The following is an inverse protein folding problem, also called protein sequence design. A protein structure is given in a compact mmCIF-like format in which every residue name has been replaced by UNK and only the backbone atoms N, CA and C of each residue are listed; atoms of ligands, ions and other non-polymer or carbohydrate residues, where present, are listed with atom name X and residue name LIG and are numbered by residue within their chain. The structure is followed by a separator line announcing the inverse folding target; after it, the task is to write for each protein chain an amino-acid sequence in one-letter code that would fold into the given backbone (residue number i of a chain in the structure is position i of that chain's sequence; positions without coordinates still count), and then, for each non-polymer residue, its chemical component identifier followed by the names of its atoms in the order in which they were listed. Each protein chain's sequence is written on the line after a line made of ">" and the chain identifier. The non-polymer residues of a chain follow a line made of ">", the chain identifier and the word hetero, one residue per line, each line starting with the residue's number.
data_IF_312357997053
#
_entry.id   IF_312357997053
#
_cell.length_a   1.000
_cell.length_b   1.000
_cell.length_c   1.000
_cell.angle_alpha   90.00
_cell.angle_beta   90.00
_cell.angle_gamma   90.00
#
_symmetry.space_group_name_H-M   'P 1'
#
loop_
_entity.id
_entity.type
_entity.pdbx_description
1 polymer ?
#
# COMPACT_ATOMS: atom_id res chain seq x y z
N UNK A 1 -8.99 3.71 -8.55
CA UNK A 1 -9.21 3.69 -7.55
C UNK A 1 -10.13 3.03 -7.34
N UNK A 2 -10.57 1.45 -6.61
CA UNK A 2 -11.60 1.32 -6.05
C UNK A 2 -12.15 2.95 -4.95
N UNK A 3 -13.31 2.53 -5.11
CA UNK A 3 -14.39 3.38 -4.06
C UNK A 3 -14.00 3.34 -2.78
N UNK A 4 -13.62 2.09 -1.92
CA UNK A 4 -13.68 1.46 -0.93
C UNK A 4 -11.97 1.21 -0.03
N UNK A 5 -11.41 2.03 -1.13
CA UNK A 5 -9.53 2.20 -0.85
C UNK A 5 -9.41 3.25 -0.37
N UNK A 6 -8.78 3.63 0.87
CA UNK A 6 -8.97 5.43 0.52
C UNK A 6 -6.63 5.21 1.03
N UNK A 7 -6.64 6.56 0.39
CA UNK A 7 -5.27 6.49 -0.12
C UNK A 7 -4.92 7.94 0.26
N UNK A 8 -4.50 7.83 1.37
CA UNK A 8 -4.28 9.35 2.03
C UNK A 8 -2.96 9.98 1.68
N UNK A 9 -1.60 9.42 1.25
CA UNK A 9 -0.66 9.66 0.23
C UNK A 9 0.02 9.12 -0.95
N UNK A 10 0.91 9.83 -1.54
CA UNK A 10 1.02 9.27 -3.03
C UNK A 10 1.00 7.59 -2.70
N UNK A 11 0.35 6.77 -3.57
CA UNK A 11 1.13 5.40 -3.13
C UNK A 11 1.84 5.36 -4.10
N UNK A 12 2.99 3.90 -3.77
CA UNK A 12 4.06 3.51 -4.71
C UNK A 12 3.48 2.42 -5.48
N UNK A 13 4.00 2.65 -6.91
CA UNK A 13 3.97 1.86 -8.28
C UNK A 13 4.61 1.15 -8.31
N UNK A 14 4.28 -0.06 -8.60
CA UNK A 14 5.22 -1.27 -8.70
C UNK A 14 4.28 -2.37 -10.13
N UNK A 15 5.57 -3.05 -10.59
CA UNK A 15 5.36 -3.77 -11.89
C UNK A 15 5.74 -5.24 -11.29
N UNK A 16 4.75 -6.55 -11.82
CA UNK A 16 5.64 -7.70 -11.39
C UNK A 16 6.66 -8.15 -12.38
N UNK A 17 7.95 -8.60 -12.09
CA UNK A 17 8.84 -9.78 -13.10
C UNK A 17 8.14 -10.56 -12.85
N UNK A 18 7.83 -11.52 -13.76
CA UNK A 18 7.75 -13.06 -13.94
C UNK A 18 8.78 -13.59 -13.33
N UNK A 19 9.91 -13.49 -14.72
CA UNK A 19 11.03 -14.33 -14.42
C UNK A 19 11.90 -14.44 -13.30
N UNK A 20 11.77 -13.07 -12.32
CA UNK A 20 12.48 -13.44 -10.91
C UNK A 20 11.41 -13.16 -9.54
N UNK A 21 9.92 -13.52 -9.69
CA UNK A 21 9.28 -13.70 -9.09
C UNK A 21 9.00 -12.62 -7.88
N UNK A 22 9.03 -11.35 -8.47
CA UNK A 22 9.22 -10.07 -7.02
C UNK A 22 8.33 -9.39 -8.18
N UNK A 23 8.59 -7.98 -7.07
CA UNK A 23 7.84 -6.46 -7.31
C UNK A 23 8.57 -5.64 -7.38
N UNK A 24 8.68 -4.93 -8.80
CA UNK A 24 9.70 -3.84 -8.74
C UNK A 24 9.13 -2.65 -9.06
N UNK A 25 9.72 -1.46 -8.46
CA UNK A 25 9.59 0.04 -8.75
C UNK A 25 10.15 1.08 -9.26
N UNK A 26 11.06 0.53 -10.25
CA UNK A 26 11.15 0.99 -11.07
C UNK A 26 10.41 1.15 -12.67
N UNK A 27 11.01 2.26 -13.33
CA UNK A 27 10.37 1.94 -14.61
C UNK A 27 8.97 2.94 -14.72
N UNK A 28 8.42 3.53 -14.06
CA UNK A 28 7.45 4.82 -14.23
C UNK A 28 8.46 6.45 -14.58
N UNK A 29 7.76 6.97 -15.17
CA UNK A 29 7.86 8.15 -15.74
C UNK A 29 6.77 8.42 -15.38
N UNK A 30 7.28 10.21 -15.24
CA UNK A 30 5.96 11.24 -15.04
C UNK A 30 4.72 10.19 -14.02
N UNK A 31 5.49 9.99 -12.80
CA UNK A 31 4.41 9.44 -12.41
C UNK A 31 3.45 10.22 -11.31
N UNK A 32 2.18 10.40 -11.58
CA UNK A 32 1.58 11.45 -10.68
C UNK A 32 0.16 10.68 -9.77
N UNK A 33 -0.20 11.50 -9.29
CA UNK A 33 -1.73 10.92 -8.44
C UNK A 33 -2.69 12.41 -7.92
N UNK A 34 -3.53 12.27 -8.19
CA UNK A 34 -4.01 13.79 -8.38
C UNK A 34 -5.66 12.90 -6.90
N UNK A 35 -5.84 13.35 -5.49
CA UNK A 35 -6.54 12.91 -4.90
C UNK A 35 -7.85 13.28 -5.24
N UNK A 36 -7.97 14.20 -5.42
CA UNK A 36 -9.59 14.74 -6.25
C UNK A 36 -10.38 13.77 -7.03
N UNK A 37 -9.45 13.39 -7.91
CA UNK A 37 -10.30 12.61 -8.45
C UNK A 37 -10.19 10.98 -8.61
N UNK A 38 -8.86 10.52 -7.91
CA UNK A 38 -8.42 9.61 -6.95
C UNK A 38 -7.93 9.14 -8.38
N UNK A 39 -6.88 9.29 -9.10
CA UNK A 39 -6.63 9.50 -10.24
C UNK A 39 -5.00 8.81 -10.16
N UNK A 40 -4.66 8.12 -10.87
CA UNK A 40 -3.23 8.00 -10.82
C UNK A 40 -2.83 7.99 -12.45
N UNK A 41 -1.52 8.79 -12.53
CA UNK A 41 -1.27 8.50 -14.59
C UNK A 41 0.36 8.41 -13.64
N UNK A 42 0.92 7.70 -15.33
CA UNK A 42 2.15 7.52 -15.55
C UNK A 42 2.92 6.55 -16.64
N UNK A 43 3.60 6.97 -17.66
CA UNK A 43 4.51 6.24 -18.35
C UNK A 43 5.42 5.38 -18.00
N UNK A 44 5.30 4.46 -18.96
CA UNK A 44 6.25 3.28 -19.31
C UNK A 44 6.56 2.48 -20.03
N UNK A 45 8.36 1.94 -20.16
CA UNK A 45 8.38 1.38 -21.50
C UNK A 45 7.81 0.11 -21.74
N UNK A 46 7.79 -0.82 -20.63
CA UNK A 46 7.40 -2.07 -19.73
C UNK A 46 5.95 -2.33 -20.09
N UNK A 47 5.74 -3.20 -20.50
CA UNK A 47 3.90 -4.05 -20.38
C UNK A 47 3.87 -5.16 -19.21
N UNK A 48 2.73 -5.27 -18.25
CA UNK A 48 2.46 -6.75 -17.52
C UNK A 48 2.01 -6.15 -16.69
N UNK A 49 1.88 -7.01 -15.64
CA UNK A 49 1.01 -6.73 -14.24
C UNK A 49 1.44 -5.51 -13.18
N UNK A 50 0.99 -4.51 -13.01
CA UNK A 50 0.87 -3.55 -12.28
C UNK A 50 0.09 -3.77 -10.68
N UNK A 51 0.72 -2.85 -10.04
CA UNK A 51 0.26 -3.08 -8.40
C UNK A 51 0.05 -1.79 -7.93
N UNK A 52 -0.53 -1.13 -7.14
CA UNK A 52 -0.59 0.30 -6.43
C UNK A 52 -0.07 -0.70 -4.57
N UNK A 53 1.26 -0.07 -3.94
CA UNK A 53 1.32 -0.52 -2.89
C UNK A 53 1.16 0.60 -1.91
N UNK A 54 0.41 0.74 -1.00
CA UNK A 54 -0.17 1.64 -0.19
C UNK A 54 0.34 1.01 1.28
N UNK A 55 1.04 2.13 2.37
CA UNK A 55 1.32 1.99 3.60
C UNK A 55 0.52 1.70 4.20
N UNK A 56 -0.36 0.63 5.00
CA UNK A 56 -1.23 0.99 5.90
C UNK A 56 -1.33 1.45 7.42
N UNK A 57 -0.07 1.77 7.17
CA UNK A 57 0.31 2.81 8.83
C UNK A 57 0.14 3.99 8.83
N UNK A 58 0.33 4.48 7.87
CA UNK A 58 -0.23 6.09 8.26
C UNK A 58 -1.12 7.20 8.64
N UNK A 59 -2.21 6.40 8.54
CA UNK A 59 -3.29 6.88 9.16
C UNK A 59 -4.51 6.01 9.89
N UNK A 60 -3.99 5.38 10.41
CA UNK A 60 -5.25 4.68 11.24
C UNK A 60 -5.20 4.87 12.85
N UNK A 61 -6.65 5.44 12.84
CA UNK A 61 -6.63 6.25 14.53
C UNK A 61 -6.38 5.18 15.37
N UNK A 62 -5.66 4.76 15.91
CA UNK A 62 -5.18 3.94 16.93
C UNK A 62 -5.43 4.65 18.34
N UNK A 63 -6.26 4.34 19.28
CA UNK A 63 -6.30 4.91 20.71
C UNK A 63 -5.33 4.08 21.02
N UNK A 64 -4.97 2.99 21.12
CA UNK A 64 -4.26 1.91 21.57
C UNK A 64 -3.62 0.75 20.83
N UNK A 65 -2.49 0.31 20.79
CA UNK A 65 -1.92 -0.98 20.21
C UNK A 65 -1.78 -1.54 21.61
N UNK A 66 -1.72 -3.07 21.02
CA UNK A 66 -0.92 -3.86 22.44
C UNK A 66 0.19 -4.90 21.30
N UNK A 67 1.01 -5.54 21.28
CA UNK A 67 1.51 -6.45 21.21
C UNK A 67 1.71 -7.17 22.46
N UNK A 68 1.22 -8.83 21.74
CA UNK A 68 1.83 -9.90 22.62
C UNK A 68 2.14 -10.83 22.23
N UNK A 69 3.68 -11.50 22.79
CA UNK A 69 4.51 -12.66 22.32
C UNK A 69 3.25 -13.67 22.28
N UNK A 70 3.00 -14.39 21.33
CA UNK A 70 2.63 -15.60 20.99
C UNK A 70 3.45 -16.57 21.13
N UNK A 71 3.38 -17.72 21.99
CA UNK A 71 4.63 -18.64 22.43
C UNK A 71 4.90 -19.30 21.23
N UNK A 72 6.74 -19.11 20.91
CA UNK A 72 7.10 -20.46 19.82
C UNK A 72 7.23 -19.40 18.43
N UNK A 73 7.03 -18.37 17.88
CA UNK A 73 7.24 -17.67 16.48
C UNK A 73 6.92 -16.21 16.84
N UNK A 74 7.84 -15.79 15.84
CA UNK A 74 8.05 -14.43 15.93
C UNK A 74 6.35 -13.99 14.66
N UNK A 75 5.62 -14.07 15.30
CA UNK A 75 4.20 -13.65 15.60
C UNK A 75 3.61 -12.55 16.56
N UNK A 76 3.48 -11.21 15.97
CA UNK A 76 3.20 -10.42 16.59
C UNK A 76 1.33 -9.81 16.41
N UNK A 77 0.93 -10.47 17.03
CA UNK A 77 -0.46 -10.11 17.26
C UNK A 77 -0.71 -8.80 17.41
N UNK A 78 -1.18 -7.90 16.79
CA UNK A 78 -1.75 -6.80 16.60
C UNK A 78 -3.21 -6.62 16.31
N UNK A 79 -3.80 -6.04 17.73
CA UNK A 79 -5.09 -5.82 17.78
C UNK A 79 -5.27 -4.51 17.85
N UNK A 80 -6.46 -3.79 17.28
CA UNK A 80 -6.63 -2.48 17.28
C UNK A 80 -7.91 -1.82 17.23
N UNK A 81 -8.65 -0.84 17.97
CA UNK A 81 -9.65 -0.57 18.07
C UNK A 81 -9.83 0.48 17.77
N UNK A 82 -11.43 0.69 17.26
CA UNK A 82 -11.82 1.75 15.85
C UNK A 82 -12.70 2.53 16.80
N UNK A 83 -12.88 3.38 17.51
CA UNK A 83 -13.60 4.28 17.75
C UNK A 83 -13.99 5.07 16.61
N UNK A 84 -15.85 5.24 15.86
CA UNK A 84 -16.19 5.92 14.78
C UNK A 84 -17.06 6.76 15.63
N UNK A 85 -16.34 8.41 15.44
CA UNK A 85 -17.21 9.36 15.89
C UNK A 85 -18.53 9.46 14.83
#
# INVERSE_FOLDING_TARGET
>A
IPTDVYVTEKPLLARWIEDRNHWKQEGFVDYEYAPDTRMISFKTYDFGTYALLNDRHAHMPFQSWRMRPKASCCILLVQTRFIFI
#
